data_IF_603470071045
#
_entry.id   IF_603470071045
#
_cell.length_a   1.000
_cell.length_b   1.000
_cell.length_c   1.000
_cell.angle_alpha   90.00
_cell.angle_beta   90.00
_cell.angle_gamma   90.00
#
_symmetry.space_group_name_H-M   'P 1'
#
loop_
_entity.id
_entity.type
_entity.pdbx_description
1 polymer ?
#
# COMPACT_ATOMS: atom_id res chain seq x y z
N UNK A 1 -30.65 36.68 10.59
CA UNK A 1 -31.16 35.84 10.10
C UNK A 1 -30.93 34.37 10.78
N UNK A 2 -32.45 33.53 11.24
CA UNK A 2 -32.10 32.92 11.69
C UNK A 2 -31.16 31.37 10.81
N UNK A 3 -30.72 31.01 11.94
CA UNK A 3 -29.88 29.83 11.25
C UNK A 3 -30.30 28.32 11.38
N UNK A 4 -30.81 27.93 9.97
CA UNK A 4 -31.36 26.65 9.88
C UNK A 4 -30.75 25.61 9.59
N UNK A 5 -31.03 24.49 9.46
CA UNK A 5 -30.20 22.89 9.33
C UNK A 5 -31.51 22.11 9.25
N UNK A 6 -31.50 20.65 8.55
CA UNK A 6 -31.85 19.83 8.21
C UNK A 6 -31.66 18.41 8.01
N UNK A 7 -32.04 17.27 8.07
CA UNK A 7 -31.50 15.94 7.84
C UNK A 7 -31.66 15.67 6.39
N UNK A 8 -31.00 14.74 5.93
CA UNK A 8 -30.75 13.87 4.67
C UNK A 8 -32.07 14.04 3.86
N UNK A 9 -33.05 13.48 4.51
CA UNK A 9 -34.91 13.54 4.04
C UNK A 9 -35.29 14.47 3.89
N UNK A 10 -35.09 16.02 4.68
CA UNK A 10 -35.60 16.93 5.01
C UNK A 10 -36.70 17.05 5.88
N UNK A 11 -37.10 15.44 6.52
CA UNK A 11 -38.48 15.41 7.22
C UNK A 11 -38.18 15.74 8.80
N UNK A 12 -36.81 16.58 9.09
CA UNK A 12 -36.38 17.02 10.36
C UNK A 12 -35.77 18.36 10.16
N UNK A 13 -36.51 19.71 10.64
CA UNK A 13 -35.90 21.00 10.46
C UNK A 13 -35.40 21.62 11.60
N UNK A 14 -34.05 22.08 12.01
CA UNK A 14 -33.95 22.65 12.91
C UNK A 14 -33.94 23.91 13.02
N UNK A 15 -34.16 24.93 13.29
CA UNK A 15 -33.92 26.36 13.69
C UNK A 15 -33.43 27.03 14.86
N UNK A 16 -32.18 27.75 14.58
CA UNK A 16 -31.46 28.50 15.80
C UNK A 16 -31.47 29.95 15.51
N UNK A 17 -31.56 31.00 16.48
CA UNK A 17 -31.54 32.28 16.56
C UNK A 17 -30.63 32.48 15.25
N UNK A 18 -29.21 32.37 15.51
CA UNK A 18 -28.20 32.56 15.00
C UNK A 18 -26.83 31.96 14.79
N UNK A 19 -25.79 31.76 13.83
CA UNK A 19 -25.34 30.49 14.15
C UNK A 19 -24.14 30.75 14.82
N UNK A 20 -24.05 29.45 15.95
CA UNK A 20 -22.59 29.07 17.08
C UNK A 20 -21.42 30.01 16.52
N UNK A 21 -20.70 30.68 17.13
CA UNK A 21 -19.30 30.73 16.29
C UNK A 21 -18.40 29.79 16.51
N UNK A 22 -18.31 28.69 16.91
CA UNK A 22 -17.55 27.88 17.16
C UNK A 22 -17.79 26.51 17.45
N UNK A 23 -17.39 25.43 16.83
CA UNK A 23 -17.69 24.01 16.70
C UNK A 23 -16.64 23.27 17.60
N UNK A 24 -17.29 21.72 18.18
CA UNK A 24 -16.05 20.80 18.54
C UNK A 24 -16.41 19.75 18.04
N UNK A 25 -14.96 19.08 17.57
CA UNK A 25 -14.63 17.95 16.71
C UNK A 25 -14.40 16.64 18.01
N UNK A 26 -15.39 15.66 18.26
CA UNK A 26 -15.22 14.90 18.79
C UNK A 26 -15.07 13.94 17.51
N UNK A 27 -13.77 12.67 18.75
CA UNK A 27 -12.96 11.40 18.12
C UNK A 27 -13.37 10.16 18.31
N UNK A 28 -14.06 10.04 18.89
CA UNK A 28 -14.39 9.06 20.46
C UNK A 28 -15.09 8.22 19.50
N UNK A 29 -15.12 6.85 19.78
CA UNK A 29 -15.64 5.39 18.95
C UNK A 29 -17.12 5.43 18.87
N UNK A 30 -17.55 6.11 19.86
CA UNK A 30 -19.35 6.12 19.79
C UNK A 30 -19.69 7.51 19.24
N UNK A 31 -18.61 8.46 18.96
CA UNK A 31 -19.19 9.76 18.07
C UNK A 31 -19.09 9.36 16.42
N UNK A 32 -17.69 8.33 16.31
CA UNK A 32 -18.04 8.42 14.99
C UNK A 32 -19.12 7.11 14.19
N UNK A 33 -19.16 6.15 15.16
CA UNK A 33 -20.22 5.27 15.05
C UNK A 33 -21.75 5.78 14.71
N UNK A 34 -21.56 7.04 15.53
CA UNK A 34 -23.25 7.30 15.41
C UNK A 34 -23.30 8.65 13.96
N UNK A 35 -21.88 9.18 14.06
CA UNK A 35 -22.23 10.20 13.04
C UNK A 35 -22.06 9.44 11.45
N UNK A 36 -21.37 8.45 11.33
CA UNK A 36 -20.90 7.37 10.24
C UNK A 36 -19.67 8.43 9.44
N UNK A 37 -18.73 8.49 10.42
CA UNK A 37 -17.85 9.38 9.65
C UNK A 37 -16.13 9.37 10.66
N UNK A 38 -15.52 9.82 10.16
CA UNK A 38 -14.02 9.56 10.72
C UNK A 38 -13.74 10.05 12.17
N UNK A 39 -14.83 11.68 12.21
CA UNK A 39 -15.14 12.30 13.60
C UNK A 39 -16.52 12.96 13.46
N UNK A 40 -17.29 13.11 14.62
CA UNK A 40 -18.78 14.14 14.78
C UNK A 40 -18.02 15.64 15.17
N UNK A 41 -18.61 16.47 14.02
CA UNK A 41 -18.61 18.01 14.20
C UNK A 41 -20.00 18.14 14.96
N UNK A 42 -20.09 19.23 16.00
CA UNK A 42 -20.83 19.19 17.35
C UNK A 42 -21.15 21.00 17.31
N UNK A 43 -22.49 21.93 17.56
CA UNK A 43 -22.07 22.60 18.32
C UNK A 43 -22.69 22.07 19.88
N UNK A 44 -22.33 23.05 20.59
CA UNK A 44 -23.03 22.65 22.36
C UNK A 44 -23.95 23.96 22.23
N UNK A 45 -25.50 23.94 22.26
CA UNK A 45 -26.59 24.93 22.34
C UNK A 45 -27.23 24.34 23.25
N UNK A 46 -27.97 25.61 24.13
CA UNK A 46 -28.85 25.47 25.01
C UNK A 46 -30.27 24.84 24.54
N UNK A 47 -31.22 23.94 24.74
CA UNK A 47 -31.81 23.18 24.57
C UNK A 47 -33.34 24.41 24.19
N UNK A 48 -33.43 25.11 24.64
CA UNK A 48 -34.56 26.67 24.80
C UNK A 48 -34.12 27.45 23.79
N UNK A 49 -32.99 27.18 23.00
CA UNK A 49 -32.63 28.23 22.12
C UNK A 49 -32.83 27.49 20.39
N UNK A 50 -33.17 26.14 20.70
CA UNK A 50 -33.38 24.89 19.85
C UNK A 50 -34.73 25.07 19.37
N UNK A 51 -34.97 25.56 18.11
CA UNK A 51 -36.73 24.61 17.49
C UNK A 51 -36.54 23.83 16.89
N UNK A 52 -37.56 22.53 17.21
CA UNK A 52 -37.25 21.18 15.82
C UNK A 52 -38.78 21.01 15.52
N UNK A 53 -38.63 21.23 14.22
CA UNK A 53 -39.85 20.96 13.41
C UNK A 53 -39.74 19.08 12.81
N UNK A 54 -40.38 18.21 13.16
CA UNK A 54 -40.31 16.78 12.48
C UNK A 54 -42.26 16.21 12.53
N UNK A 55 -42.76 17.02 11.12
CA UNK A 55 -43.96 17.15 11.58
C UNK A 55 -44.34 15.23 10.79
N UNK A 56 -43.20 14.78 10.52
CA UNK A 56 -43.62 12.83 10.14
C UNK A 56 -43.45 12.41 11.44
N UNK A 57 -43.24 13.30 12.66
CA UNK A 57 -42.34 11.99 14.03
C UNK A 57 -41.61 11.24 13.87
N UNK A 58 -40.66 11.42 12.74
CA UNK A 58 -39.34 10.69 12.87
C UNK A 58 -37.93 10.62 13.46
N UNK A 59 -37.87 11.98 14.49
CA UNK A 59 -37.45 11.71 15.54
C UNK A 59 -37.19 10.95 16.29
N UNK A 60 -36.15 9.62 16.70
CA UNK A 60 -36.07 8.38 17.45
C UNK A 60 -34.99 8.66 18.51
N UNK A 61 -35.31 8.17 19.35
CA UNK A 61 -34.24 8.04 20.64
C UNK A 61 -33.74 6.98 20.76
N UNK A 62 -32.15 6.92 20.78
CA UNK A 62 -31.26 5.87 21.10
C UNK A 62 -30.42 5.94 22.70
N UNK A 63 -30.68 5.34 23.71
CA UNK A 63 -29.81 5.34 24.95
C UNK A 63 -28.34 4.42 24.55
N UNK A 64 -27.29 5.33 24.18
CA UNK A 64 -26.08 5.03 23.90
C UNK A 64 -25.51 4.20 25.52
N UNK A 65 -25.30 3.38 25.92
CA UNK A 65 -24.54 3.05 27.51
C UNK A 65 -23.27 2.54 27.56
N UNK A 66 -22.58 2.56 26.46
CA UNK A 66 -21.42 2.66 26.19
C UNK A 66 -20.77 3.81 25.91
N UNK A 67 -20.97 5.02 26.09
CA UNK A 67 -20.31 6.18 25.81
C UNK A 67 -19.07 6.14 26.96
N UNK A 68 -18.13 6.57 26.35
CA UNK A 68 -16.70 6.85 26.88
C UNK A 68 -16.43 7.17 27.93
N UNK A 69 -17.56 8.35 28.18
CA UNK A 69 -17.69 8.86 29.68
C UNK A 69 -18.31 8.69 31.05
N UNK A 70 -18.85 7.13 30.25
CA UNK A 70 -19.13 5.92 31.26
C UNK A 70 -20.91 6.61 32.03
N UNK A 71 -21.43 7.87 31.50
CA UNK A 71 -22.85 7.89 31.44
C UNK A 71 -23.65 7.37 30.50
N UNK A 72 -24.69 7.12 30.43
CA UNK A 72 -25.55 7.05 29.24
C UNK A 72 -26.07 7.94 28.57
N UNK A 73 -25.98 8.56 27.33
CA UNK A 73 -26.30 9.20 26.41
C UNK A 73 -27.35 9.33 25.66
N UNK A 74 -28.74 10.13 25.78
CA UNK A 74 -29.41 10.19 24.83
C UNK A 74 -29.08 10.72 23.13
N UNK A 75 -29.28 9.59 22.07
CA UNK A 75 -28.74 10.17 20.75
C UNK A 75 -30.16 10.02 20.54
N UNK A 76 -30.21 11.42 19.42
CA UNK A 76 -31.48 11.13 18.94
C UNK A 76 -31.33 11.60 17.34
N UNK A 77 -32.19 10.68 16.09
CA UNK A 77 -31.47 10.78 14.86
C UNK A 77 -32.97 11.00 14.01
N UNK A 78 -32.72 10.81 13.12
CA UNK A 78 -34.04 10.54 12.08
C UNK A 78 -33.99 9.13 11.85
N UNK A 79 -35.15 8.34 11.83
CA UNK A 79 -35.42 6.75 11.26
C UNK A 79 -35.63 6.70 10.02
N UNK A 80 -36.07 8.23 9.35
CA UNK A 80 -36.08 7.84 7.69
C UNK A 80 -34.90 7.86 7.18
N UNK A 81 -34.07 8.18 7.40
CA UNK A 81 -32.39 8.87 6.45
C UNK A 81 -31.05 8.14 7.62
N UNK A 82 -31.66 7.76 8.78
CA UNK A 82 -30.28 7.88 9.79
C UNK A 82 -29.76 8.77 10.23
N UNK A 83 -29.45 10.22 9.85
CA UNK A 83 -29.24 11.12 9.71
C UNK A 83 -28.86 11.44 11.53
N UNK A 84 -27.92 11.69 12.10
CA UNK A 84 -28.13 12.00 13.57
C UNK A 84 -28.44 13.36 13.85
N UNK A 85 -29.48 13.96 14.70
CA UNK A 85 -29.85 15.12 15.15
C UNK A 85 -28.96 15.96 16.12
N UNK A 86 -29.33 15.38 17.11
CA UNK A 86 -28.67 15.86 18.95
C UNK A 86 -28.00 14.75 19.92
N UNK A 87 -27.58 15.12 20.30
CA UNK A 87 -27.60 14.44 21.83
C UNK A 87 -27.49 15.28 22.58
N UNK A 88 -27.99 14.31 24.07
CA UNK A 88 -28.60 14.75 25.47
C UNK A 88 -27.38 14.45 26.18
N UNK A 89 -26.74 14.66 27.24
CA UNK A 89 -25.95 13.83 28.53
C UNK A 89 -25.94 14.43 29.48
N UNK A 90 -26.19 13.17 30.91
CA UNK A 90 -26.85 14.01 31.92
C UNK A 90 -25.47 14.82 32.74
N UNK A 91 -24.35 15.41 31.96
CA UNK A 91 -23.42 15.80 32.68
C UNK A 91 -23.32 17.18 32.18
N UNK A 92 -24.39 17.48 31.10
CA UNK A 92 -24.87 18.97 30.46
C UNK A 92 -25.97 18.86 30.31
N UNK A 93 -27.18 18.98 31.98
CA UNK A 93 -27.93 19.66 31.79
C UNK A 93 -28.59 21.12 31.52
N UNK A 94 -29.51 21.15 30.71
CA UNK A 94 -30.34 22.16 29.61
C UNK A 94 -29.16 22.11 28.29
N UNK A 95 -28.47 21.41 28.11
CA UNK A 95 -27.70 21.26 26.71
C UNK A 95 -27.69 20.73 26.06
N UNK A 96 -27.68 21.00 24.80
CA UNK A 96 -27.33 19.47 23.76
C UNK A 96 -26.48 19.69 22.68
N UNK A 97 -25.72 18.44 22.69
CA UNK A 97 -24.68 18.25 21.42
C UNK A 97 -25.61 18.33 19.73
N UNK A 98 -25.65 19.54 19.35
CA UNK A 98 -26.35 19.57 17.99
C UNK A 98 -24.91 18.83 17.13
N UNK A 99 -25.80 18.16 16.27
CA UNK A 99 -24.61 17.89 15.03
C UNK A 99 -24.91 18.61 13.92
N UNK A 100 -23.24 19.54 13.57
CA UNK A 100 -22.85 20.97 13.09
C UNK A 100 -23.57 20.53 11.44
N UNK A 101 -23.43 19.11 11.05
CA UNK A 101 -23.24 18.68 9.96
C UNK A 101 -25.10 18.53 9.32
N UNK A 102 -25.79 19.17 10.05
CA UNK A 102 -27.42 19.57 9.49
C UNK A 102 -27.46 20.83 8.45
N UNK A 103 -26.41 21.49 8.78
CA UNK A 103 -26.50 23.11 7.60
C UNK A 103 -25.62 23.25 7.19
N UNK A 104 -25.77 23.88 5.93
CA UNK A 104 -25.01 23.73 4.58
C UNK A 104 -23.59 24.60 5.39
N UNK A 105 -23.52 26.05 6.34
CA UNK A 105 -21.96 26.69 6.67
C UNK A 105 -21.91 26.33 7.95
N UNK A 106 -20.77 25.46 8.55
CA UNK A 106 -20.10 25.12 9.65
C UNK A 106 -18.98 25.78 10.34
N UNK A 107 -19.51 26.38 11.06
CA UNK A 107 -18.27 27.36 12.08
C UNK A 107 -17.27 26.88 12.07
N UNK A 108 -15.69 27.41 12.64
CA UNK A 108 -14.56 26.90 12.81
C UNK A 108 -14.67 25.90 14.32
N UNK A 109 -13.81 25.18 13.97
CA UNK A 109 -13.66 24.00 15.52
C UNK A 109 -12.80 24.79 15.73
N UNK A 110 -13.14 24.85 17.08
CA UNK A 110 -12.69 25.70 18.27
C UNK A 110 -11.81 24.94 19.43
N UNK A 111 -12.20 23.73 19.39
CA UNK A 111 -11.36 22.24 20.22
C UNK A 111 -12.13 21.22 19.97
N UNK A 112 -11.01 19.95 19.90
CA UNK A 112 -11.09 19.06 20.05
C UNK A 112 -11.05 18.13 20.68
N UNK A 113 -11.96 16.94 20.55
CA UNK A 113 -11.82 16.05 22.24
C UNK A 113 -11.55 14.59 21.78
N UNK A 114 -11.35 13.70 22.60
CA UNK A 114 -10.27 12.62 22.09
C UNK A 114 -9.49 12.22 21.23
N UNK A 115 -8.84 13.14 20.86
CA UNK A 115 -7.85 13.22 20.09
C UNK A 115 -6.59 12.10 19.51
N UNK A 116 -6.28 11.45 20.47
CA UNK A 116 -5.90 10.13 21.34
C UNK A 116 -6.36 8.96 20.04
N UNK A 117 -8.24 9.40 19.71
CA UNK A 117 -8.82 8.46 19.07
C UNK A 117 -8.80 8.51 17.67
N UNK A 118 -8.52 9.16 17.37
CA UNK A 118 -8.13 9.95 15.79
C UNK A 118 -7.66 8.45 15.15
N UNK A 119 -8.13 8.80 14.04
CA UNK A 119 -7.62 7.50 13.03
C UNK A 119 -6.18 8.07 12.52
N UNK A 120 -4.95 7.55 12.61
CA UNK A 120 -4.15 8.20 12.20
C UNK A 120 -3.71 8.76 10.66
N UNK A 121 -4.79 7.88 9.65
CA UNK A 121 -4.38 8.44 8.83
C UNK A 121 -5.36 10.29 8.43
N UNK A 122 -5.51 10.57 9.18
CA UNK A 122 -6.47 12.00 9.44
C UNK A 122 -5.32 13.06 9.73
N UNK A 123 -4.33 12.56 9.56
CA UNK A 123 -2.78 13.53 10.21
C UNK A 123 -2.05 13.24 8.42
N UNK A 124 -2.04 11.80 7.46
CA UNK A 124 -1.75 12.07 6.46
C UNK A 124 -2.82 13.15 5.60
N UNK A 125 -1.33 13.97 4.76
CA UNK A 125 -2.07 15.36 4.29
C UNK A 125 -2.36 14.80 2.77
N UNK A 126 -3.11 13.85 2.28
CA UNK A 126 -3.50 13.90 1.21
C UNK A 126 -3.07 14.98 0.23
N UNK A 127 -1.79 14.54 -0.31
CA UNK A 127 -1.21 15.45 -1.66
C UNK A 127 -1.66 15.79 -2.36
N UNK A 128 -3.52 16.55 -2.64
CA UNK A 128 -4.12 16.85 -4.04
C UNK A 128 -2.96 17.27 -4.95
N UNK A 129 -2.65 16.66 -6.12
CA UNK A 129 -1.82 17.18 -7.20
C UNK A 129 -3.08 18.05 -7.92
N UNK A 130 -3.19 19.17 -7.40
CA UNK A 130 -3.98 20.83 -7.77
C UNK A 130 -3.28 20.88 -9.25
N UNK A 131 -3.67 20.27 -10.45
CA UNK A 131 -3.40 20.71 -11.64
C UNK A 131 -4.13 21.70 -11.68
N UNK A 132 -3.72 23.00 -11.68
CA UNK A 132 -4.56 24.20 -11.99
C UNK A 132 -3.13 24.28 -13.17
N UNK A 133 -3.36 24.12 -14.56
CA UNK A 133 -2.65 23.87 -15.80
C UNK A 133 -3.53 25.05 -16.58
N UNK A 134 -1.70 25.36 -17.20
CA UNK A 134 -1.59 26.52 -17.46
C UNK A 134 -1.83 27.50 -18.51
N UNK A 135 -1.97 28.47 -18.71
CA UNK A 135 -1.80 29.57 -19.57
C UNK A 135 -0.33 30.66 -19.74
N UNK A 136 1.11 29.83 -19.99
CA UNK A 136 2.33 30.83 -20.03
C UNK A 136 2.05 32.43 -21.31
N UNK A 137 2.53 33.41 -20.49
CA UNK A 137 2.71 34.77 -21.25
C UNK A 137 3.37 34.62 -22.52
N UNK A 138 2.80 34.32 -23.71
CA UNK A 138 3.89 34.73 -25.12
C UNK A 138 5.04 35.57 -24.54
N UNK A 139 6.61 34.36 -24.93
CA UNK A 139 7.73 35.38 -25.54
C UNK A 139 6.78 35.86 -27.15
N UNK A 140 7.53 36.69 -27.31
CA UNK A 140 7.59 37.24 -28.39
C UNK A 140 8.84 36.99 -29.93
N UNK A 141 7.72 36.32 -30.61
CA UNK A 141 8.65 35.70 -32.00
C UNK A 141 9.26 34.45 -31.88
N UNK A 142 8.88 33.81 -32.92
CA UNK A 142 9.21 33.04 -34.02
C UNK A 142 8.41 32.00 -34.60
N UNK A 143 8.65 32.25 -36.01
CA UNK A 143 8.15 31.47 -36.41
C UNK A 143 7.30 30.12 -36.97
N UNK A 144 6.23 29.54 -37.33
CA UNK A 144 6.20 28.48 -37.55
C UNK A 144 6.79 27.36 -38.26
N UNK A 145 7.32 26.50 -38.06
CA UNK A 145 7.27 25.16 -39.42
C UNK A 145 6.82 24.08 -38.87
N UNK A 146 5.81 23.18 -39.91
CA UNK A 146 5.07 21.76 -39.38
C UNK A 146 6.43 20.85 -39.91
N UNK A 147 6.85 20.02 -39.11
CA UNK A 147 7.42 18.87 -39.92
C UNK A 147 6.82 17.71 -38.83
N UNK A 148 6.36 16.65 -39.36
CA UNK A 148 6.37 15.25 -38.95
C UNK A 148 6.78 14.46 -40.36
N UNK A 149 6.73 13.26 -39.94
CA UNK A 149 7.83 12.74 -38.87
C UNK A 149 8.90 11.73 -39.83
N UNK A 150 10.28 11.05 -39.00
CA UNK A 150 10.94 10.14 -39.90
C UNK A 150 11.06 9.32 -38.65
N UNK A 151 10.47 8.02 -38.57
CA UNK A 151 11.17 6.61 -37.78
C UNK A 151 12.54 6.68 -38.45
N UNK A 152 13.44 5.72 -37.20
CA UNK A 152 13.95 4.72 -37.35
C UNK A 152 14.35 4.16 -36.16
N UNK A 153 14.59 2.65 -36.10
CA UNK A 153 15.21 2.03 -34.88
C UNK A 153 15.17 1.29 -33.73
N UNK A 154 14.06 0.34 -33.89
CA UNK A 154 14.40 -0.95 -32.86
C UNK A 154 14.02 -1.15 -31.44
N UNK A 155 13.08 -1.68 -31.27
CA UNK A 155 12.59 -2.43 -30.26
C UNK A 155 13.06 -4.31 -30.84
N UNK A 156 13.43 -4.82 -29.91
CA UNK A 156 12.93 -6.33 -29.77
C UNK A 156 13.08 -6.86 -28.46
N UNK A 157 12.38 -6.72 -27.35
CA UNK A 157 11.27 -8.05 -26.92
C UNK A 157 10.83 -7.55 -25.63
N UNK A 158 9.49 -7.18 -25.70
CA UNK A 158 8.08 -7.34 -24.65
C UNK A 158 8.47 -6.66 -22.91
N UNK A 159 7.73 -5.62 -22.92
CA UNK A 159 7.53 -4.97 -21.72
C UNK A 159 5.88 -4.74 -22.17
N UNK A 160 5.19 -5.77 -21.64
CA UNK A 160 3.55 -5.48 -21.54
C UNK A 160 3.53 -4.06 -20.73
N UNK A 161 3.16 -2.85 -21.57
CA UNK A 161 2.69 -1.92 -20.99
C UNK A 161 1.01 -1.87 -20.58
N UNK A 162 0.39 -1.88 -19.51
CA UNK A 162 -0.82 -1.48 -19.33
C UNK A 162 -1.62 -0.79 -19.53
N UNK A 163 -1.72 -0.91 -21.23
CA UNK A 163 -2.48 0.11 -22.26
C UNK A 163 -3.81 -0.25 -21.35
N UNK A 164 -5.14 0.46 -20.65
CA UNK A 164 -5.95 0.27 -19.83
C UNK A 164 -7.28 -0.57 -20.87
N UNK A 165 -6.83 -1.95 -20.30
CA UNK A 165 -8.08 -2.55 -20.60
C UNK A 165 -9.83 -1.92 -19.97
N UNK A 166 -10.26 -1.22 -20.62
CA UNK A 166 -11.19 -0.77 -20.80
C UNK A 166 -12.47 -2.10 -20.75
N UNK A 167 -12.94 -2.89 -20.04
CA UNK A 167 -14.45 -3.55 -19.99
C UNK A 167 -15.38 -2.98 -19.91
N UNK A 168 -15.65 -2.35 -21.21
CA UNK A 168 -16.71 -1.98 -21.60
C UNK A 168 -17.90 -2.88 -22.10
N UNK A 169 -19.07 -2.67 -21.92
CA UNK A 169 -20.31 -3.58 -21.81
C UNK A 169 -20.16 -4.51 -20.62
N UNK A 170 -21.66 -4.61 -19.87
CA UNK A 170 -22.97 -4.22 -20.55
C UNK A 170 -23.82 -2.93 -19.95
N UNK A 171 -24.46 -2.45 -20.68
CA UNK A 171 -25.29 -1.31 -20.64
C UNK A 171 -26.85 -1.82 -20.64
N UNK A 172 -27.56 -1.30 -19.55
CA UNK A 172 -29.07 -1.88 -19.98
C UNK A 172 -29.88 -1.30 -18.43
N UNK A 173 -30.55 -0.22 -18.28
CA UNK A 173 -32.00 0.05 -17.57
C UNK A 173 -31.30 1.67 -17.28
N UNK A 174 -32.59 1.98 -17.90
CA UNK A 174 -32.97 3.81 -18.16
C UNK A 174 -33.93 3.96 -16.72
N UNK A 175 -32.99 5.62 -16.56
CA UNK A 175 -33.75 7.06 -16.57
C UNK A 175 -33.25 7.96 -16.55
N UNK A 176 -33.54 8.78 -17.19
CA UNK A 176 -33.15 10.54 -17.35
C UNK A 176 -32.37 11.07 -16.39
N UNK A 177 -31.53 12.07 -17.15
CA UNK A 177 -30.92 13.02 -17.33
C UNK A 177 -31.69 14.24 -16.21
N UNK A 178 -31.38 15.14 -15.89
CA UNK A 178 -31.88 16.63 -16.32
C UNK A 178 -30.54 17.64 -16.82
N UNK A 179 -31.03 18.63 -17.74
CA UNK A 179 -30.22 19.36 -18.79
C UNK A 179 -29.95 20.80 -18.05
N UNK A 180 -28.70 20.90 -19.09
CA UNK A 180 -28.11 22.18 -18.56
C UNK A 180 -28.75 23.21 -17.85
N UNK A 181 -28.16 24.04 -16.98
CA UNK A 181 -28.32 25.72 -17.06
C UNK A 181 -26.66 26.22 -16.91
N UNK A 182 -26.19 27.05 -17.77
CA UNK A 182 -25.22 27.64 -17.78
C UNK A 182 -24.08 28.55 -16.91
N UNK A 183 -22.70 28.44 -16.58
CA UNK A 183 -21.94 28.91 -15.73
C UNK A 183 -21.00 28.62 -15.80
N UNK A 184 -19.76 29.01 -16.62
CA UNK A 184 -18.88 29.60 -17.09
C UNK A 184 -17.60 28.99 -16.32
N UNK A 185 -17.00 27.84 -16.77
CA UNK A 185 -15.72 26.93 -15.85
C UNK A 185 -14.83 27.93 -16.41
N UNK A 186 -14.28 28.68 -15.38
CA UNK A 186 -12.90 30.01 -15.14
C UNK A 186 -11.60 28.87 -14.45
N UNK A 187 -10.64 27.94 -15.51
CA UNK A 187 -10.06 26.97 -15.10
C UNK A 187 -8.56 27.69 -15.21
N UNK A 188 -8.02 28.67 -13.93
CA UNK A 188 -6.92 28.68 -13.63
C UNK A 188 -6.01 27.65 -13.10
N UNK A 189 -4.74 27.46 -13.68
CA UNK A 189 -3.17 27.90 -14.12
C UNK A 189 -2.80 28.46 -12.84
N UNK A 190 -1.95 27.88 -12.09
CA UNK A 190 -0.66 27.53 -11.49
C UNK A 190 0.26 26.83 -12.12
N UNK A 191 1.70 26.97 -12.77
CA UNK A 191 2.82 26.44 -12.88
C UNK A 191 3.82 26.91 -11.95
N UNK A 192 4.05 25.75 -11.12
CA UNK A 192 4.68 26.24 -10.16
C UNK A 192 6.10 26.20 -9.83
N UNK A 193 7.25 27.36 -9.41
CA UNK A 193 8.22 27.03 -9.63
C UNK A 193 8.69 26.43 -8.35
N UNK A 194 9.35 25.37 -8.05
CA UNK A 194 10.04 24.92 -6.43
C UNK A 194 10.60 25.79 -5.80
N UNK A 195 10.50 26.54 -5.13
CA UNK A 195 11.86 27.23 -4.15
C UNK A 195 12.90 25.98 -3.68
N UNK A 196 14.04 26.48 -4.31
CA UNK A 196 15.21 25.30 -4.07
C UNK A 196 16.04 25.65 -2.75
N UNK A 197 14.89 26.32 -1.81
CA UNK A 197 15.62 26.52 -0.07
C UNK A 197 15.49 25.51 0.64
N UNK A 198 14.45 24.31 1.05
CA UNK A 198 14.46 23.30 1.57
C UNK A 198 15.38 22.10 1.56
N UNK A 199 16.05 21.99 0.41
CA UNK A 199 16.58 20.82 0.62
C UNK A 199 18.40 21.20 0.55
N UNK A 200 18.51 22.48 1.00
CA UNK A 200 20.26 22.85 1.83
C UNK A 200 20.09 22.26 3.27
N UNK A 201 18.86 22.61 3.86
CA UNK A 201 18.82 22.42 5.47
C UNK A 201 19.18 20.79 5.96
N UNK A 202 19.00 20.21 4.74
CA UNK A 202 18.86 18.58 5.30
C UNK A 202 20.33 17.97 5.01
N UNK A 203 21.26 18.44 3.87
CA UNK A 203 22.67 18.25 3.55
C UNK A 203 23.13 18.59 4.77
N UNK A 204 23.87 19.10 5.75
CA UNK A 204 24.53 19.34 6.69
C UNK A 204 24.98 18.45 7.90
N UNK A 205 23.82 17.68 8.17
CA UNK A 205 24.01 16.63 8.99
C UNK A 205 24.35 15.03 8.04
N UNK A 206 25.46 14.63 8.76
CA UNK A 206 26.49 13.47 9.04
C UNK A 206 27.08 13.04 7.21
N UNK A 207 28.43 13.50 7.25
CA UNK A 207 29.09 13.06 6.34
C UNK A 207 29.73 12.33 7.15
N UNK A 208 30.12 10.77 6.14
CA UNK A 208 30.57 9.64 6.41
C UNK A 208 29.71 8.44 6.17
N UNK A 209 30.36 6.85 6.23
CA UNK A 209 29.94 6.11 5.74
C UNK A 209 28.60 5.82 6.49
N UNK A 210 28.40 6.05 7.80
CA UNK A 210 27.29 6.01 8.35
C UNK A 210 26.16 6.86 7.37
N UNK A 211 26.48 8.15 7.26
CA UNK A 211 25.50 8.79 6.72
C UNK A 211 25.12 8.30 5.19
N UNK A 212 26.00 7.52 3.76
CA UNK A 212 26.08 6.76 3.16
C UNK A 212 24.73 5.73 3.40
N UNK A 213 25.27 4.93 4.97
CA UNK A 213 24.06 3.51 5.10
C UNK A 213 22.97 4.25 5.49
N UNK A 214 22.55 5.10 6.36
CA UNK A 214 21.45 5.90 6.55
C UNK A 214 20.55 6.24 5.33
N UNK A 215 21.24 7.03 4.27
CA UNK A 215 20.69 7.22 3.20
C UNK A 215 20.44 5.85 2.17
N UNK A 216 20.94 4.87 2.00
CA UNK A 216 20.75 3.87 0.88
C UNK A 216 19.72 3.33 1.77
N UNK A 217 19.73 3.20 3.68
CA UNK A 217 18.69 2.15 4.06
C UNK A 217 17.33 2.90 3.63
N UNK A 218 17.46 4.31 3.83
CA UNK A 218 16.29 5.47 3.68
C UNK A 218 15.51 5.63 2.62
N UNK A 219 16.37 5.30 1.60
CA UNK A 219 16.23 5.25 0.21
C UNK A 219 15.09 3.75 -0.50
N UNK A 220 16.76 2.92 0.03
CA UNK A 220 15.95 1.49 -0.30
C UNK A 220 14.98 0.71 0.33
N UNK A 221 14.97 0.97 1.88
CA UNK A 221 14.48 0.11 2.74
C UNK A 221 13.18 0.55 3.15
N UNK A 222 13.30 1.39 3.84
CA UNK A 222 12.31 2.31 4.58
C UNK A 222 11.54 3.31 3.10
N UNK A 223 11.06 2.50 2.03
CA UNK A 223 10.71 2.96 1.07
C UNK A 223 8.71 3.66 1.48
N UNK A 224 8.38 4.62 1.61
CA UNK A 224 7.29 4.79 2.08
C UNK A 224 6.13 4.88 0.75
N UNK A 225 5.05 4.01 0.25
CA UNK A 225 4.84 3.42 -0.81
C UNK A 225 3.41 3.93 -0.68
N UNK A 226 2.24 4.28 -1.85
CA UNK A 226 0.97 4.75 -1.81
C UNK A 226 0.53 3.54 -1.67
N UNK A 227 -0.82 4.03 -1.17
CA UNK A 227 -1.26 2.16 -0.49
C UNK A 227 -2.23 1.66 -2.37
N UNK A 228 -2.31 3.02 -3.34
CA UNK A 228 -2.91 1.58 -4.43
C UNK A 228 -1.57 1.06 -5.04
N UNK A 229 -0.51 1.23 -5.04
CA UNK A 229 0.33 -0.30 -5.48
C UNK A 229 0.84 -1.06 -4.69
N UNK A 230 0.19 -1.31 -2.91
CA UNK A 230 0.87 -2.06 -2.10
C UNK A 230 1.17 -3.10 -2.45
N UNK A 231 0.22 -3.87 -3.15
CA UNK A 231 -0.46 -4.91 -3.65
C UNK A 231 1.15 -5.82 -4.69
N UNK A 232 1.69 -4.65 -5.14
CA UNK A 232 2.78 -4.75 -6.38
C UNK A 232 4.42 -5.02 -5.24
N UNK A 233 4.28 -4.04 -4.43
CA UNK A 233 5.42 -4.81 -3.23
C UNK A 233 5.21 -5.47 -2.79
N UNK A 234 4.41 -5.89 -2.25
CA UNK A 234 4.30 -6.92 -1.09
C UNK A 234 4.01 -8.59 -2.34
N UNK A 235 3.69 -8.52 -3.61
CA UNK A 235 4.02 -9.12 -4.28
C UNK A 235 5.80 -9.61 -4.72
N UNK A 236 6.84 -8.31 -4.94
CA UNK A 236 8.41 -8.08 -4.72
C UNK A 236 8.55 -8.79 -3.76
N UNK A 237 8.19 -8.42 -2.46
CA UNK A 237 8.76 -9.04 -0.93
C UNK A 237 8.68 -11.21 -0.84
N UNK A 238 7.47 -10.97 -0.88
CA UNK A 238 7.16 -12.92 -1.25
C UNK A 238 8.00 -13.10 -2.52
N UNK A 239 8.38 -12.39 -3.53
CA UNK A 239 9.41 -13.20 -4.68
C UNK A 239 10.74 -13.31 -4.12
N UNK A 240 10.58 -12.25 -3.21
CA UNK A 240 12.35 -12.27 -2.36
C UNK A 240 13.15 -13.22 -1.45
N UNK A 241 11.58 -13.13 -0.51
CA UNK A 241 11.54 -14.40 0.20
C UNK A 241 11.88 -15.88 -0.56
N UNK A 242 11.23 -15.78 -1.49
CA UNK A 242 11.29 -17.22 -2.24
C UNK A 242 12.31 -17.66 -2.76
N UNK A 243 13.24 -16.44 -2.78
CA UNK A 243 15.39 -16.47 -3.38
C UNK A 243 15.69 -16.81 -1.94
N UNK A 244 15.72 -16.38 -1.13
CA UNK A 244 16.18 -17.03 0.14
C UNK A 244 15.84 -17.88 0.63
N UNK A 245 14.91 -18.68 0.60
CA UNK A 245 14.04 -20.53 1.08
C UNK A 245 14.99 -20.87 -0.07
N UNK A 246 15.09 -20.32 -1.21
CA UNK A 246 15.44 -21.61 -2.34
C UNK A 246 17.35 -21.94 -1.95
N UNK A 247 17.93 -20.15 -1.63
CA UNK A 247 19.31 -20.24 -1.51
C UNK A 247 19.64 -21.02 0.26
N UNK A 248 18.68 -21.03 1.12
CA UNK A 248 18.63 -21.95 2.16
C UNK A 248 18.42 -23.20 1.87
N UNK A 249 17.89 -24.12 1.38
CA UNK A 249 17.40 -24.91 1.21
C UNK A 249 19.06 -25.95 0.21
N UNK A 250 19.37 -24.64 -0.88
CA UNK A 250 20.49 -25.35 -1.74
C UNK A 250 21.73 -25.22 -0.69
N UNK A 251 21.93 -24.37 0.78
CA UNK A 251 22.84 -24.38 1.65
C UNK A 251 22.72 -25.61 2.84
N UNK A 252 21.54 -25.83 2.99
CA UNK A 252 21.26 -27.23 3.94
C UNK A 252 21.50 -28.23 2.92
N UNK A 253 21.72 -28.56 1.44
CA UNK A 253 21.99 -29.77 0.68
C UNK A 253 23.26 -29.67 0.70
N UNK A 254 24.51 -28.45 1.14
CA UNK A 254 25.53 -28.30 0.83
C UNK A 254 26.15 -28.67 2.43
N UNK A 255 25.42 -28.49 3.56
CA UNK A 255 25.50 -29.19 4.78
C UNK A 255 25.46 -30.44 4.74
N UNK A 256 24.64 -31.12 4.23
CA UNK A 256 24.21 -32.83 4.33
C UNK A 256 25.07 -33.61 3.81
N UNK A 257 25.61 -33.01 2.32
CA UNK A 257 26.80 -33.68 1.11
C UNK A 257 27.98 -33.80 2.33
N UNK A 258 28.51 -32.50 2.76
CA UNK A 258 29.59 -32.65 3.82
C UNK A 258 29.33 -33.68 4.78
N UNK A 259 28.07 -33.60 5.60
CA UNK A 259 28.08 -34.19 6.71
C UNK A 259 28.36 -36.06 6.38
N UNK A 260 27.50 -36.48 5.21
CA UNK A 260 27.62 -37.58 4.59
C UNK A 260 28.67 -38.36 4.25
N UNK A 261 29.73 -37.32 3.70
CA UNK A 261 30.86 -37.65 3.39
C UNK A 261 32.01 -37.82 4.10
N UNK A 262 31.36 -36.76 6.03
CA UNK A 262 32.26 -37.21 7.33
C UNK A 262 32.19 -38.03 7.77
N UNK A 263 30.98 -39.08 7.79
CA UNK A 263 30.31 -40.15 8.10
C UNK A 263 31.37 -40.82 7.42
N UNK A 264 31.16 -41.44 5.98
CA UNK A 264 31.42 -42.23 5.22
C UNK A 264 33.13 -43.00 5.54
N UNK A 265 33.60 -41.49 5.68
CA UNK A 265 35.40 -41.21 5.75
C UNK A 265 35.99 -42.01 7.41
N UNK A 266 34.83 -42.39 8.12
CA UNK A 266 35.00 -42.84 9.62
C UNK A 266 35.34 -44.38 8.89
N UNK A 267 34.81 -44.57 7.98
CA UNK A 267 35.09 -46.15 8.10
C UNK A 267 35.70 -46.95 6.96
N UNK A 268 35.86 -45.69 5.97
CA UNK A 268 36.94 -45.88 4.87
C UNK A 268 38.21 -45.29 4.83
N UNK A 269 38.97 -45.99 5.97
CA UNK A 269 40.44 -45.42 5.99
C UNK A 269 41.30 -45.13 4.80
N UNK A 270 41.46 -46.38 3.89
CA UNK A 270 41.70 -46.09 2.53
C UNK A 270 42.14 -45.16 1.61
N UNK A 271 40.43 -44.59 1.85
CA UNK A 271 39.98 -43.59 0.45
C UNK A 271 40.34 -42.35 1.11
N UNK A 272 41.12 -41.65 1.56
CA UNK A 272 41.51 -40.48 2.20
C UNK A 272 41.55 -39.27 0.89
N UNK A 273 41.88 -39.16 0.22
CA UNK A 273 42.16 -38.82 -1.03
C UNK A 273 40.89 -38.61 -1.66
N UNK A 274 40.04 -39.19 -1.93
CA UNK A 274 38.26 -38.85 -2.12
C UNK A 274 37.80 -37.82 -1.85
N UNK A 275 37.77 -37.63 -0.51
CA UNK A 275 36.60 -37.21 0.98
C UNK A 275 37.65 -35.41 0.62
N UNK A 276 38.52 -35.29 0.33
CA UNK A 276 39.73 -33.89 -0.14
C UNK A 276 39.19 -33.35 -1.68
N UNK A 277 39.16 -34.32 -2.60
CA UNK A 277 39.64 -34.00 -4.23
C UNK A 277 37.90 -33.93 -4.31
N UNK A 278 36.72 -34.48 -3.88
CA UNK A 278 35.07 -34.72 -4.25
C UNK A 278 34.71 -33.96 -3.76
N UNK A 279 34.62 -34.70 -2.16
CA UNK A 279 33.53 -34.18 -0.71
C UNK A 279 33.46 -32.36 -0.76
N UNK A 280 34.94 -31.95 -0.41
CA UNK A 280 35.20 -30.97 -0.54
C UNK A 280 34.97 -29.58 -1.35
N UNK A 281 35.61 -29.64 -2.51
CA UNK A 281 34.96 -28.59 -3.64
C UNK A 281 33.07 -28.95 -3.71
N UNK A 282 32.62 -30.14 -4.04
CA UNK A 282 31.24 -30.31 -4.24
C UNK A 282 30.36 -28.94 -3.00
N UNK A 283 30.89 -29.13 -1.68
CA UNK A 283 30.28 -28.60 -0.56
C UNK A 283 30.27 -27.45 -0.66
N UNK A 284 31.54 -26.83 -1.40
CA UNK A 284 31.97 -25.39 -1.40
C UNK A 284 31.12 -24.93 -2.80
N UNK A 285 31.04 -25.53 -3.60
CA UNK A 285 30.18 -25.39 -4.47
C UNK A 285 28.60 -24.81 -4.74
N UNK A 286 28.95 -25.95 -3.61
CA UNK A 286 26.64 -25.91 -3.46
C UNK A 286 26.54 -24.43 -2.35
N UNK A 287 27.51 -24.06 -1.71
CA UNK A 287 27.47 -22.78 -0.43
C UNK A 287 27.76 -21.35 -1.57
N UNK A 288 28.62 -21.85 -2.56
CA UNK A 288 28.67 -20.39 -3.66
C UNK A 288 27.94 -20.23 -4.27
N UNK A 289 27.23 -21.51 -5.09
CA UNK A 289 25.70 -20.92 -6.00
C UNK A 289 24.37 -20.78 -4.72
N UNK A 290 24.38 -21.28 -3.18
CA UNK A 290 23.23 -21.02 -2.64
C UNK A 290 23.54 -18.97 -2.58
N UNK A 291 24.92 -18.68 -2.06
CA UNK A 291 25.43 -17.43 -2.06
C UNK A 291 25.26 -16.54 -3.00
N UNK A 292 25.03 -16.88 -4.72
CA UNK A 292 24.31 -16.65 -5.54
C UNK A 292 23.13 -16.38 -5.80
N UNK A 293 22.55 -17.08 -5.41
CA UNK A 293 20.84 -16.93 -5.45
C UNK A 293 20.82 -16.24 -4.70
N UNK A 294 20.94 -15.76 -4.17
CA UNK A 294 20.66 -14.72 -2.92
C UNK A 294 20.87 -13.63 -3.12
N UNK A 295 22.36 -13.54 -4.09
CA UNK A 295 22.53 -12.32 -4.23
C UNK A 295 21.75 -11.30 -5.59
N UNK A 296 21.28 -12.37 -6.64
CA UNK A 296 20.56 -12.32 -7.87
C UNK A 296 18.89 -12.20 -7.32
N UNK A 297 18.73 -12.80 -6.12
CA UNK A 297 17.21 -12.59 -5.67
C UNK A 297 17.23 -10.82 -4.88
N UNK A 298 18.26 -10.50 -4.19
CA UNK A 298 18.52 -9.22 -3.84
C UNK A 298 18.72 -8.36 -4.45
N UNK A 299 19.67 -8.29 -5.90
CA UNK A 299 19.70 -7.27 -6.90
C UNK A 299 18.75 -7.27 -7.63
N UNK A 300 17.67 -8.11 -7.90
CA UNK A 300 16.66 -8.21 -8.60
C UNK A 300 15.33 -7.32 -7.91
N UNK A 301 15.16 -7.71 -6.23
CA UNK A 301 14.43 -6.98 -5.14
C UNK A 301 14.73 -5.66 -5.66
N UNK A 302 15.99 -5.02 -4.82
CA UNK A 302 16.16 -3.34 -5.33
C UNK A 302 16.27 -3.03 -7.05
N UNK A 303 16.39 -3.76 -8.17
CA UNK A 303 15.80 -3.27 -9.56
C UNK A 303 14.42 -3.14 -9.58
N UNK A 304 13.80 -3.76 -9.30
CA UNK A 304 12.25 -4.23 -9.56
C UNK A 304 11.46 -2.80 -8.40
N UNK A 305 12.14 -2.87 -7.06
CA UNK A 305 11.43 -1.80 -6.05
C UNK A 305 11.73 -0.47 -7.03
N UNK A 306 13.44 0.00 -7.26
CA UNK A 306 13.54 1.01 -7.71
C UNK A 306 13.04 1.72 -9.53
N UNK A 307 12.05 0.37 -9.69
CA UNK A 307 11.31 0.62 -10.85
C UNK A 307 10.14 0.71 -10.57
N UNK A 308 9.10 0.32 -9.71
CA UNK A 308 7.37 0.51 -9.22
C UNK A 308 7.98 1.54 -8.43
N UNK A 309 9.23 2.32 -7.66
CA UNK A 309 9.01 3.28 -7.55
C UNK A 309 9.06 4.47 -8.53
N UNK A 310 9.70 4.33 -10.10
CA UNK A 310 9.14 5.43 -10.49
C UNK A 310 8.31 5.46 -11.60
N UNK A 311 7.09 4.14 -11.19
CA UNK A 311 6.17 4.29 -11.96
C UNK A 311 6.39 3.17 -12.98
N UNK A 312 7.01 2.40 -13.37
CA UNK A 312 7.47 1.44 -13.99
C UNK A 312 7.61 0.00 -13.74
N UNK A 313 6.82 -0.35 -14.34
CA UNK A 313 7.30 -2.19 -14.32
C UNK A 313 7.68 -3.22 -15.42
N UNK A 314 8.54 -3.42 -14.62
CA UNK A 314 9.52 -4.67 -16.13
C UNK A 314 8.70 -5.90 -15.54
N UNK A 315 8.25 -6.50 -16.29
CA UNK A 315 7.19 -7.83 -16.43
C UNK A 315 7.81 -8.87 -17.83
N UNK A 316 9.43 -8.52 -17.60
CA UNK A 316 10.41 -9.94 -18.03
C UNK A 316 11.71 -9.68 -17.44
N UNK A 317 12.03 -10.33 -17.62
CA UNK A 317 13.42 -10.81 -17.25
C UNK A 317 14.53 -11.54 -17.43
N UNK A 318 15.54 -12.37 -18.09
CA UNK A 318 15.98 -13.38 -18.10
C UNK A 318 16.57 -14.07 -17.41
N UNK A 319 16.67 -13.19 -15.72
CA UNK A 319 17.17 -13.13 -14.76
C UNK A 319 16.21 -14.43 -13.81
N UNK A 320 14.50 -14.45 -14.35
CA UNK A 320 14.14 -15.56 -14.23
C UNK A 320 14.11 -16.89 -14.49
N UNK A 321 14.55 -16.68 -15.77
CA UNK A 321 14.23 -17.94 -16.19
C UNK A 321 15.83 -18.79 -16.18
N UNK A 322 17.15 -18.03 -16.45
CA UNK A 322 18.23 -18.15 -15.57
C UNK A 322 18.92 -18.68 -14.19
N UNK A 323 17.66 -18.16 -12.82
CA UNK A 323 17.95 -18.80 -12.30
C UNK A 323 17.09 -20.25 -11.51
N UNK A 324 16.20 -20.41 -12.51
CA UNK A 324 15.51 -21.95 -12.96
C UNK A 324 16.03 -22.73 -13.22
N UNK A 325 16.85 -22.39 -14.30
CA UNK A 325 17.78 -23.52 -15.06
C UNK A 325 19.13 -23.95 -14.20
N UNK A 326 19.77 -22.56 -13.48
CA UNK A 326 20.59 -22.93 -12.60
C UNK A 326 20.64 -23.62 -11.58
N UNK A 327 19.30 -23.68 -10.78
CA UNK A 327 18.79 -24.55 -9.79
C UNK A 327 18.10 -26.15 -10.18
N UNK A 328 17.78 -25.85 -11.22
CA UNK A 328 17.49 -27.33 -11.89
C UNK A 328 18.83 -28.21 -12.40
N UNK A 329 19.95 -27.49 -13.02
CA UNK A 329 21.03 -27.86 -13.17
C UNK A 329 21.93 -28.48 -12.08
N UNK A 330 21.67 -27.88 -10.87
CA UNK A 330 22.32 -28.12 -9.87
C UNK A 330 21.80 -29.09 -9.18
N UNK A 331 20.07 -29.58 -9.04
CA UNK A 331 19.42 -30.31 -8.62
C UNK A 331 19.81 -31.88 -9.42
N UNK A 332 19.72 -31.60 -10.90
CA UNK A 332 20.09 -32.84 -11.66
C UNK A 332 21.73 -33.23 -11.38
N UNK A 333 23.08 -32.52 -11.33
CA UNK A 333 23.53 -32.80 -10.75
C UNK A 333 24.16 -33.52 -9.21
N UNK A 334 23.41 -32.73 -8.17
CA UNK A 334 23.35 -33.29 -6.86
C UNK A 334 22.89 -35.07 -7.77
N UNK A 335 21.81 -34.98 -8.25
CA UNK A 335 21.11 -36.17 -8.27
C UNK A 335 21.97 -37.36 -8.91
N UNK A 336 22.53 -37.03 -10.40
CA UNK A 336 23.38 -37.57 -10.97
C UNK A 336 24.55 -38.23 -9.92
N UNK A 337 25.73 -37.40 -9.25
CA UNK A 337 26.31 -37.64 -8.48
C UNK A 337 25.91 -38.81 -7.54
N UNK A 338 24.34 -38.13 -6.70
CA UNK A 338 23.86 -39.37 -5.97
C UNK A 338 23.83 -40.55 -6.19
N UNK A 339 23.27 -41.10 -7.55
CA UNK A 339 22.90 -42.13 -7.37
C UNK A 339 23.96 -43.12 -8.46
N UNK A 340 25.58 -42.16 -8.92
CA UNK A 340 26.50 -42.70 -9.13
C UNK A 340 27.51 -43.14 -7.62
N UNK A 341 27.14 -42.79 -6.85
CA UNK A 341 27.92 -43.20 -5.80
C UNK A 341 27.09 -44.35 -5.09
N UNK A 342 25.77 -44.38 -5.07
CA UNK A 342 25.12 -45.51 -4.56
C UNK A 342 25.76 -46.51 -5.62
N UNK A 343 25.73 -46.18 -6.86
CA UNK A 343 25.83 -47.93 -8.14
C UNK A 343 27.56 -48.09 -7.39
N UNK A 344 28.13 -47.42 -7.03
CA UNK A 344 29.74 -47.55 -7.05
C UNK A 344 30.08 -48.26 -5.61
N UNK A 345 28.92 -47.87 -4.97
CA UNK A 345 28.98 -48.61 -3.13
C UNK A 345 28.28 -49.98 -2.88
N UNK A 346 27.29 -50.20 -3.98
CA UNK A 346 26.36 -51.56 -4.07
C UNK A 346 26.84 -52.38 -4.85
N UNK A 347 27.62 -53.15 -4.84
CA UNK A 347 28.27 -54.50 -6.05
C UNK A 347 26.62 -55.06 -6.13
N UNK A 348 25.70 -55.18 -5.60
CA UNK A 348 24.67 -56.00 -6.33
C UNK A 348 23.94 -55.26 -7.04
N UNK A 349 23.90 -54.30 -7.34
CA UNK A 349 23.35 -52.99 -8.26
C UNK A 349 23.43 -53.70 -9.87
N UNK A 350 24.73 -53.56 -9.58
CA UNK A 350 25.52 -54.03 -11.14
C UNK A 350 24.92 -54.96 -11.55
N UNK A 351 24.56 -56.18 -10.46
CA UNK A 351 24.08 -57.49 -11.15
C UNK A 351 22.13 -57.27 -11.75
N UNK A 352 21.59 -56.17 -11.06
CA UNK A 352 20.27 -55.73 -11.53
C UNK A 352 20.55 -54.92 -12.95
N UNK A 353 21.39 -53.98 -13.14
CA UNK A 353 21.61 -52.96 -14.28
C UNK A 353 21.67 -53.66 -15.35
N UNK A 354 22.39 -54.84 -15.15
CA UNK A 354 23.18 -55.55 -15.90
C UNK A 354 22.28 -56.74 -16.32
N UNK A 355 21.18 -57.18 -15.94
CA UNK A 355 19.91 -58.13 -16.20
C UNK A 355 19.11 -57.24 -17.05
N UNK A 356 18.98 -55.41 -17.06
CA UNK A 356 18.02 -55.01 -17.83
C UNK A 356 18.62 -54.41 -18.82
N UNK A 357 20.27 -54.73 -19.23
CA UNK A 357 20.41 -54.62 -20.27
C UNK A 357 20.71 -55.31 -21.06
N UNK A 358 20.96 -56.58 -20.99
CA UNK A 358 21.16 -57.89 -21.85
C UNK A 358 19.71 -58.57 -21.88
N UNK A 359 18.48 -58.24 -21.73
CA UNK A 359 17.19 -58.97 -22.58
C UNK A 359 16.31 -58.00 -22.60
#
# INVERSE_FOLDING_TARGET
MSYQGHCNCESIRITLPEQPDRSCVCHCDCCKRSGGSAFSVNYFVSEDEMTIDDPNATLKMYEDKKSVTGNAVKRHFCSACGSPVYTKSPIAAGKVFLKAALFDTVAPPAAERFVTKQYEWRCYRIRESSTQVSGPRQPSGVILRNARPHDDDMDPREALELQQIQTQEDNELNYSTPSASSGEEYRVVTHRTTSRADTQRRQQARKGLWGKLTQLWTHNVTLTVPHKSSRDYFALERTFLAYVRTSLVVAQQGVLIAQLFRLQAAEALADRLGFRRVGTPLSVACHCVAILVALVGAYRFWRQQNAIARGRIFAGGWELNSVGVLLGCITLTVLIVSIAMVVETDPDTWGFVRRILDG
#
